data_IF_525141638202
#
_entry.id   IF_525141638202
#
_cell.length_a   1.000
_cell.length_b   1.000
_cell.length_c   1.000
_cell.angle_alpha   90.00
_cell.angle_beta   90.00
_cell.angle_gamma   90.00
#
_symmetry.space_group_name_H-M   'P 1'
#
loop_
_entity.id
_entity.type
_entity.pdbx_description
1 polymer ?
#
# COMPACT_ATOMS: atom_id res chain seq x y z
N UNK A 1 11.63 0.56 -2.87
CA UNK A 1 10.76 1.91 -3.49
C UNK A 1 10.44 2.64 -2.16
N UNK A 2 10.08 3.94 -2.53
CA UNK A 2 9.13 4.65 -2.10
C UNK A 2 7.33 4.81 -2.66
N UNK A 3 6.53 4.86 -1.90
CA UNK A 3 5.25 5.56 -2.02
C UNK A 3 4.94 6.29 -1.40
N UNK A 4 4.37 7.50 -2.42
CA UNK A 4 3.42 8.84 -1.54
C UNK A 4 1.76 9.03 -1.97
N UNK A 5 1.35 9.53 -1.49
CA UNK A 5 -0.26 9.69 -1.62
C UNK A 5 0.48 11.26 -2.47
N UNK A 6 -0.21 11.84 -3.35
CA UNK A 6 0.04 12.91 -3.83
C UNK A 6 -0.40 14.00 -3.08
N UNK A 7 0.31 15.12 -2.58
CA UNK A 7 -0.28 16.20 -1.88
C UNK A 7 -1.55 16.71 -1.74
N UNK A 8 -2.34 16.37 -0.55
CA UNK A 8 -4.03 16.92 -0.73
C UNK A 8 -4.05 17.74 0.63
N UNK A 9 -5.22 18.26 0.53
CA UNK A 9 -5.59 18.85 1.82
C UNK A 9 -6.33 18.08 2.69
N UNK A 10 -6.16 18.29 3.85
CA UNK A 10 -6.58 17.24 5.13
C UNK A 10 -8.21 16.94 5.14
N UNK A 11 -8.56 15.77 4.62
CA UNK A 11 -10.28 15.82 4.51
C UNK A 11 -11.03 16.25 5.87
N UNK A 12 -12.62 16.83 5.09
CA UNK A 12 -12.61 17.48 6.35
C UNK A 12 -14.11 16.34 7.09
N UNK A 13 -14.27 15.57 6.37
CA UNK A 13 -14.96 14.20 7.16
C UNK A 13 -14.13 13.62 8.33
N UNK A 14 -14.83 13.36 9.37
CA UNK A 14 -14.16 12.99 10.83
C UNK A 14 -13.14 11.47 10.33
N UNK A 15 -13.78 10.79 9.64
CA UNK A 15 -12.84 9.45 9.31
C UNK A 15 -12.87 9.65 7.47
N UNK A 16 -11.68 9.25 7.13
CA UNK A 16 -11.48 9.19 5.73
C UNK A 16 -10.62 8.23 5.05
N UNK A 17 -10.98 7.28 4.33
CA UNK A 17 -10.13 6.21 3.60
C UNK A 17 -9.96 6.51 2.01
N UNK A 18 -8.49 6.65 2.14
CA UNK A 18 -8.22 6.83 0.37
C UNK A 18 -7.64 5.98 -0.03
N UNK A 19 -7.13 5.27 -1.21
CA UNK A 19 -6.44 3.86 -1.62
C UNK A 19 -5.66 4.67 -2.74
N UNK A 20 -4.55 4.23 -3.40
CA UNK A 20 -4.01 4.47 -4.36
C UNK A 20 -3.63 3.04 -4.93
N UNK A 21 -3.62 2.60 -5.99
CA UNK A 21 -2.73 1.44 -6.51
C UNK A 21 -1.74 1.72 -7.16
N UNK A 22 -0.64 0.89 -7.50
CA UNK A 22 0.65 1.47 -7.64
C UNK A 22 1.32 0.27 -8.54
N UNK A 23 2.06 0.26 -9.46
CA UNK A 23 3.05 -0.59 -9.93
C UNK A 23 3.76 -1.55 -9.25
N UNK A 24 4.05 -2.73 -8.69
CA UNK A 24 5.68 -2.96 -8.69
C UNK A 24 6.73 -3.28 -9.45
N UNK A 25 7.80 -3.22 -9.36
CA UNK A 25 8.76 -3.80 -9.81
C UNK A 25 8.52 -4.46 -11.04
N UNK A 26 8.66 -5.06 -12.40
CA UNK A 26 8.53 -6.09 -13.01
C UNK A 26 9.83 -6.49 -14.06
N UNK A 27 11.12 -5.48 -13.31
CA UNK A 27 12.35 -6.09 -14.25
C UNK A 27 12.66 -7.69 -13.31
N UNK A 28 12.28 -8.19 -12.32
CA UNK A 28 13.06 -9.38 -11.65
C UNK A 28 11.92 -9.90 -10.92
N UNK A 29 12.35 -10.73 -9.61
CA UNK A 29 11.81 -11.04 -8.81
C UNK A 29 12.04 -10.68 -7.57
N UNK A 30 11.57 -10.23 -6.48
CA UNK A 30 12.25 -9.67 -5.38
C UNK A 30 11.28 -9.90 -3.84
N UNK A 31 11.85 -9.99 -2.85
CA UNK A 31 11.14 -10.04 -1.46
C UNK A 31 10.79 -9.12 -0.70
N UNK A 32 9.55 -8.34 -0.72
CA UNK A 32 9.72 -7.50 0.28
C UNK A 32 9.74 -8.09 1.97
N UNK A 33 10.40 -7.69 2.33
CA UNK A 33 11.44 -7.89 3.84
C UNK A 33 11.45 -7.15 5.00
N UNK A 34 11.07 -6.02 4.65
CA UNK A 34 10.85 -4.75 5.77
C UNK A 34 9.99 -3.65 4.99
N UNK A 35 9.28 -2.66 6.23
CA UNK A 35 8.88 -1.54 5.49
C UNK A 35 9.42 0.09 6.58
N UNK A 36 9.03 1.22 6.40
CA UNK A 36 9.22 1.94 7.21
C UNK A 36 7.74 3.26 6.81
N UNK A 37 7.31 3.59 7.83
CA UNK A 37 6.38 4.53 7.15
C UNK A 37 6.86 6.09 7.03
N UNK A 38 6.22 6.98 5.81
CA UNK A 38 6.43 8.10 6.16
C UNK A 38 5.82 9.06 5.96
N UNK A 39 5.36 9.41 6.78
CA UNK A 39 4.49 10.28 7.01
C UNK A 39 4.90 11.74 7.62
N UNK A 40 4.20 12.64 6.58
CA UNK A 40 4.09 14.35 6.97
C UNK A 40 3.27 15.14 7.80
N UNK A 41 2.59 13.86 8.18
CA UNK A 41 1.28 14.90 9.54
C UNK A 41 1.16 13.75 10.28
N UNK A 42 1.78 13.52 11.68
CA UNK A 42 1.58 12.30 12.31
C UNK A 42 0.42 12.87 13.38
N UNK A 43 -0.30 13.87 13.29
CA UNK A 43 -1.48 14.25 14.20
C UNK A 43 -2.68 13.77 13.27
N UNK A 44 -2.57 13.45 11.69
CA UNK A 44 -3.56 13.41 11.35
C UNK A 44 -3.44 11.58 10.73
N UNK A 45 -2.38 11.15 10.40
CA UNK A 45 -2.69 9.92 10.14
C UNK A 45 -2.71 9.00 11.22
N UNK A 46 -3.40 7.96 10.88
CA UNK A 46 -3.47 7.20 11.90
C UNK A 46 -3.27 5.44 11.69
N UNK A 47 -3.57 5.27 10.33
CA UNK A 47 -3.34 3.57 9.51
C UNK A 47 -2.29 3.84 8.16
N UNK A 48 -1.40 3.08 7.83
CA UNK A 48 -1.22 2.77 6.83
C UNK A 48 -1.18 1.60 6.08
N UNK A 49 -2.06 1.08 4.89
CA UNK A 49 -1.92 -0.57 4.58
C UNK A 49 -1.40 -0.49 3.30
N UNK A 50 -0.37 -1.36 3.50
CA UNK A 50 -0.18 -2.01 1.85
C UNK A 50 -0.73 -3.55 1.35
N UNK A 51 -1.44 -3.29 0.36
CA UNK A 51 -2.32 -4.49 0.05
C UNK A 51 -1.72 -5.18 -1.43
N UNK A 52 -1.59 -6.40 -1.48
CA UNK A 52 -0.85 -7.03 -2.76
C UNK A 52 -1.71 -7.45 -3.57
N UNK A 53 -2.14 -7.13 -4.68
CA UNK A 53 -3.03 -7.49 -6.06
C UNK A 53 -3.04 -8.63 -6.42
N UNK A 54 -3.97 -9.76 -6.43
CA UNK A 54 -3.95 -10.95 -7.59
C UNK A 54 -3.57 -10.46 -8.62
N UNK A 55 -3.58 -11.03 -9.48
CA UNK A 55 -2.95 -11.29 -10.72
C UNK A 55 -4.94 -10.83 -11.45
N UNK A 56 -5.89 -10.65 -10.81
CA UNK A 56 -7.12 -10.04 -10.95
C UNK A 56 -7.17 -8.74 -12.49
N UNK A 57 -6.71 -9.15 -13.63
CA UNK A 57 -6.92 -8.27 -14.79
C UNK A 57 -8.21 -7.48 -14.66
N UNK A 58 -7.86 -6.47 -14.82
CA UNK A 58 -8.72 -4.95 -15.11
C UNK A 58 -9.87 -4.63 -14.28
N UNK A 59 -9.00 -4.29 -13.07
CA UNK A 59 -9.76 -3.01 -12.33
C UNK A 59 -9.36 -2.02 -12.92
N UNK A 60 -10.75 -1.39 -13.07
CA UNK A 60 -11.04 -0.13 -13.82
C UNK A 60 -10.06 0.81 -13.11
N UNK A 61 -9.79 1.05 -11.88
CA UNK A 61 -9.21 1.48 -10.97
C UNK A 61 -8.24 2.43 -11.90
N UNK A 62 -8.19 3.63 -11.86
CA UNK A 62 -6.55 4.49 -12.35
C UNK A 62 -5.59 4.49 -10.99
N UNK A 63 -4.38 3.99 -12.01
CA UNK A 63 -3.28 3.61 -11.39
C UNK A 63 -2.45 4.82 -10.60
N UNK A 64 -2.26 5.15 -9.43
CA UNK A 64 -1.55 6.31 -9.29
C UNK A 64 -2.36 7.62 -9.04
N UNK A 65 -3.60 7.40 -9.23
CA UNK A 65 -4.38 8.32 -8.79
C UNK A 65 -5.61 7.71 -7.03
N UNK A 66 -5.35 8.86 -5.91
CA UNK A 66 -5.84 8.89 -5.24
C UNK A 66 -7.62 8.69 -4.78
N UNK A 67 -7.90 7.96 -4.35
CA UNK A 67 -9.83 7.56 -4.57
C UNK A 67 -10.51 7.35 -3.05
N UNK A 68 -11.63 7.34 -2.70
CA UNK A 68 -11.99 7.00 -1.11
C UNK A 68 -12.61 5.37 -1.59
N UNK A 69 -11.85 4.78 -0.64
CA UNK A 69 -12.17 3.23 -0.99
C UNK A 69 -12.46 2.54 0.67
N UNK A 70 -12.89 2.91 1.66
CA UNK A 70 -13.45 2.59 3.09
C UNK A 70 -12.13 1.41 3.16
N UNK A 71 -12.55 0.22 3.68
CA UNK A 71 -11.75 -0.66 4.58
C UNK A 71 -11.27 -1.67 3.02
N UNK A 72 -11.31 -1.08 1.68
CA UNK A 72 -11.02 -2.15 0.75
C UNK A 72 -10.58 -1.82 -0.61
N UNK A 73 -9.61 -1.57 -1.15
CA UNK A 73 -9.13 -0.92 -2.20
C UNK A 73 -9.70 -1.34 -3.53
N UNK A 74 -10.16 -2.59 -3.66
CA UNK A 74 -11.13 -3.19 -4.70
C UNK A 74 -10.19 -3.74 -5.22
N UNK A 75 -10.71 -4.00 -6.43
CA UNK A 75 -9.43 -4.51 -7.64
C UNK A 75 -8.52 -5.74 -7.34
N UNK A 76 -9.09 -6.60 -6.54
CA UNK A 76 -8.45 -7.93 -5.93
C UNK A 76 -7.50 -7.65 -5.12
N UNK A 77 -7.21 -6.29 -4.51
CA UNK A 77 -5.82 -6.03 -3.50
C UNK A 77 -6.54 -6.25 -2.32
N UNK A 78 -6.54 -7.35 -1.59
CA UNK A 78 -6.69 -8.18 -0.54
C UNK A 78 -5.96 -8.74 0.67
N UNK A 79 -4.78 -9.13 0.29
CA UNK A 79 -3.61 -9.60 0.94
C UNK A 79 -2.63 -8.43 2.15
N UNK A 80 -2.80 -8.29 3.12
CA UNK A 80 -2.29 -7.64 3.71
C UNK A 80 -0.59 -8.06 3.55
N UNK A 81 0.39 -6.92 2.62
CA UNK A 81 1.44 -7.47 2.69
C UNK A 81 2.54 -6.14 3.58
N UNK A 82 1.92 -5.47 4.61
CA UNK A 82 2.33 -4.04 4.82
C UNK A 82 1.33 -3.37 5.94
N UNK A 83 1.60 -3.41 7.24
CA UNK A 83 1.07 -2.52 8.03
C UNK A 83 1.70 -1.19 9.02
N UNK A 84 1.26 -0.42 9.19
CA UNK A 84 1.97 0.77 9.91
C UNK A 84 0.56 1.43 11.06
N UNK A 85 0.85 1.19 12.03
CA UNK A 85 -0.19 2.01 13.20
C UNK A 85 0.65 2.62 14.10
N UNK A 86 -0.35 3.64 14.73
CA UNK A 86 0.47 4.85 15.50
C UNK A 86 1.25 4.00 16.92
N UNK A 87 2.47 4.45 16.71
CA UNK A 87 3.63 3.53 18.10
C UNK A 87 4.53 2.72 17.31
N UNK A 88 4.07 2.45 15.77
CA UNK A 88 5.01 1.66 15.21
C UNK A 88 5.95 2.05 14.54
N UNK A 89 7.25 1.57 14.47
CA UNK A 89 8.52 2.33 13.63
C UNK A 89 8.72 2.43 12.12
N UNK A 90 8.31 1.01 11.80
CA UNK A 90 7.93 0.36 10.63
C UNK A 90 8.11 -1.34 10.68
N UNK A 91 8.25 -2.11 9.86
CA UNK A 91 8.55 -3.95 10.39
C UNK A 91 9.53 -3.94 9.49
N UNK A 92 10.09 -5.64 10.28
CA UNK A 92 11.15 -5.95 9.46
C UNK A 92 10.60 -7.44 9.87
N UNK A 93 10.87 -8.41 8.42
CA UNK A 93 10.29 -9.71 8.66
C UNK A 93 11.70 -10.74 8.78
N UNK A 94 11.33 -11.87 9.13
CA UNK A 94 12.25 -12.45 9.96
C UNK A 94 13.40 -12.95 8.66
N UNK A 95 14.63 -13.34 8.78
CA UNK A 95 15.90 -13.42 7.59
C UNK A 95 15.69 -14.14 6.22
N UNK A 96 14.76 -14.88 6.57
CA UNK A 96 13.94 -15.92 5.74
C UNK A 96 12.54 -15.87 5.51
N UNK A 97 11.89 -14.77 5.73
CA UNK A 97 10.30 -14.24 5.38
C UNK A 97 10.35 -13.13 4.35
N UNK A 98 9.44 -13.17 3.56
CA UNK A 98 9.09 -12.21 3.23
C UNK A 98 8.09 -12.18 1.83
N UNK A 99 7.67 -10.98 0.88
CA UNK A 99 6.22 -11.52 0.48
C UNK A 99 6.88 -11.42 -0.95
N UNK A 100 6.87 -12.40 -1.77
CA UNK A 100 7.04 -11.81 -3.05
C UNK A 100 6.54 -11.38 -4.00
N UNK A 101 7.47 -10.53 -4.72
CA UNK A 101 6.99 -9.29 -5.76
C UNK A 101 7.84 -9.19 -6.89
N UNK A 102 7.00 -8.57 -7.86
CA UNK A 102 7.70 -8.79 -9.09
C UNK A 102 6.84 -9.69 -10.01
N UNK A 103 8.11 -9.73 -11.03
CA UNK A 103 7.55 -11.00 -12.23
C UNK A 103 6.47 -12.33 -12.56
N UNK A 104 6.75 -12.94 -11.24
CA UNK A 104 6.26 -14.17 -10.38
C UNK A 104 5.60 -14.00 -8.70
N UNK A 105 5.59 -12.98 -8.68
CA UNK A 105 4.79 -12.16 -7.32
C UNK A 105 3.67 -11.29 -7.68
N UNK A 106 3.45 -10.66 -6.87
CA UNK A 106 2.63 -9.61 -6.78
C UNK A 106 3.12 -8.38 -7.61
N UNK A 107 2.56 -8.02 -8.96
CA UNK A 107 2.71 -7.38 -9.37
C UNK A 107 2.12 -5.39 -9.58
N UNK A 108 1.02 -5.42 -8.55
CA UNK A 108 0.34 -4.43 -8.46
C UNK A 108 0.96 -4.27 -6.60
N UNK A 109 0.58 -3.52 -5.92
CA UNK A 109 -0.24 -3.10 -4.68
C UNK A 109 -1.15 -1.78 -4.79
N UNK A 110 -2.09 -2.19 -3.71
CA UNK A 110 -2.94 -0.89 -2.99
C UNK A 110 -2.16 -0.23 -1.89
N UNK A 111 -2.20 0.80 -2.00
CA UNK A 111 -1.72 1.63 -0.64
C UNK A 111 -3.14 2.74 0.32
N UNK A 112 -3.35 2.14 1.27
CA UNK A 112 -4.24 2.91 1.87
C UNK A 112 -3.35 3.17 2.68
#
# INVERSE_FOLDING_TARGET
MTVRFPVSAVPQKETTYKCMIFDLPQDGDYHLVANKPIIDNVNMMHHIIVYGCGDAGNSSIPLMQPYDCFMSPGGGCSEIIGLWAVGVSGQCHHESSGFRIGVNGYKRAAFE
#
